data_IF_792550591656
#
_entry.id   IF_792550591656
#
_cell.length_a   1.000
_cell.length_b   1.000
_cell.length_c   1.000
_cell.angle_alpha   90.00
_cell.angle_beta   90.00
_cell.angle_gamma   90.00
#
_symmetry.space_group_name_H-M   'P 1'
#
loop_
_entity.id
_entity.type
_entity.pdbx_description
1 polymer ?
#
# COMPACT_ATOMS: atom_id res chain seq x y z
N UNK A 1 12.21 -4.27 3.48
CA UNK A 1 11.30 -3.10 3.09
C UNK A 1 10.60 -3.98 1.71
N UNK A 2 9.81 -4.21 1.42
CA UNK A 2 8.34 -4.59 0.58
C UNK A 2 8.97 -4.09 -0.88
N UNK A 3 9.29 -4.92 -1.56
CA UNK A 3 9.10 -4.76 -3.11
C UNK A 3 8.29 -4.15 -3.35
N UNK A 4 7.64 -4.00 -4.90
CA UNK A 4 7.40 -3.52 -5.68
C UNK A 4 6.24 -4.57 -6.17
N UNK A 5 6.84 -6.23 -6.12
CA UNK A 5 6.03 -7.25 -7.12
C UNK A 5 5.13 -7.58 -5.51
N UNK A 6 5.29 -7.45 -4.44
CA UNK A 6 4.53 -7.80 -3.37
C UNK A 6 3.33 -6.84 -3.27
N UNK A 7 3.89 -5.33 -3.97
CA UNK A 7 2.66 -4.32 -3.62
C UNK A 7 1.56 -4.54 -5.08
N UNK A 8 2.22 -5.09 -6.07
CA UNK A 8 1.37 -5.70 -7.46
C UNK A 8 0.77 -7.41 -7.00
N UNK A 9 1.18 -7.73 -6.29
CA UNK A 9 0.22 -8.76 -5.92
C UNK A 9 -0.93 -9.06 -5.25
N UNK A 10 -0.72 -7.74 -4.26
CA UNK A 10 -2.29 -7.39 -3.59
C UNK A 10 -3.31 -7.49 -4.66
N UNK A 11 -4.53 -7.83 -4.03
CA UNK A 11 -5.78 -7.91 -4.28
C UNK A 11 -6.00 -6.28 -4.77
N UNK A 12 -6.18 -5.29 -3.91
CA UNK A 12 -6.52 -3.64 -4.27
C UNK A 12 -5.46 -3.77 -5.31
N UNK A 13 -4.48 -3.75 -5.63
CA UNK A 13 -3.53 -3.75 -6.68
C UNK A 13 -4.29 -3.94 -7.99
N UNK A 14 -4.78 -4.72 -8.37
CA UNK A 14 -5.20 -6.34 -9.13
C UNK A 14 -6.76 -5.98 -9.41
N UNK A 15 -7.19 -5.18 -8.69
CA UNK A 15 -8.73 -4.36 -9.03
C UNK A 15 -8.57 -3.06 -10.00
N UNK A 16 -7.62 -2.67 -9.46
CA UNK A 16 -7.13 -1.18 -10.46
C UNK A 16 -7.55 -1.73 -12.14
N UNK A 17 -7.52 -0.55 -12.52
CA UNK A 17 -7.85 -0.54 -13.79
C UNK A 17 -6.12 -0.51 -14.69
N UNK A 18 -6.20 -0.88 -16.17
CA UNK A 18 -4.83 -0.91 -16.33
C UNK A 18 -4.04 0.39 -16.37
N UNK A 19 -4.91 1.76 -16.85
CA UNK A 19 -4.04 3.45 -16.29
C UNK A 19 -3.84 3.49 -15.02
N UNK A 20 -4.90 3.18 -14.19
CA UNK A 20 -4.62 3.17 -12.96
C UNK A 20 -3.06 2.75 -12.38
N UNK A 21 -3.06 1.12 -12.64
CA UNK A 21 -2.14 0.31 -12.50
C UNK A 21 -0.54 1.05 -12.90
N UNK A 22 -0.63 1.70 -14.06
CA UNK A 22 0.51 2.19 -14.92
C UNK A 22 0.89 3.68 -13.90
N UNK A 23 -0.10 4.23 -13.38
CA UNK A 23 -0.10 5.25 -11.95
C UNK A 23 0.80 4.72 -11.36
N UNK A 24 0.03 3.83 -10.58
CA UNK A 24 0.83 3.46 -9.23
C UNK A 24 1.96 2.35 -9.26
N UNK A 25 2.41 2.46 -10.54
CA UNK A 25 4.00 1.60 -10.88
C UNK A 25 4.67 2.63 -10.81
N UNK A 26 4.67 4.13 -11.15
CA UNK A 26 5.16 5.34 -11.30
C UNK A 26 6.42 5.10 -9.71
N UNK A 27 7.04 5.18 -10.07
CA UNK A 27 8.28 5.03 -8.54
C UNK A 27 7.94 5.99 -7.72
N UNK A 28 7.57 7.14 -7.27
CA UNK A 28 7.20 7.73 -6.20
C UNK A 28 5.81 7.34 -5.63
N UNK A 29 4.49 6.66 -6.22
CA UNK A 29 3.76 6.35 -5.76
C UNK A 29 4.35 4.61 -4.98
N UNK A 30 4.69 4.28 -5.92
CA UNK A 30 5.34 2.40 -4.94
C UNK A 30 6.23 2.98 -3.64
N UNK A 31 6.81 3.99 -4.02
CA UNK A 31 7.79 4.55 -2.79
C UNK A 31 6.82 5.09 -1.48
N UNK A 32 5.45 5.93 -2.15
CA UNK A 32 4.74 6.29 -0.99
C UNK A 32 4.02 5.33 -0.06
N UNK A 33 3.82 4.35 -0.99
CA UNK A 33 3.13 2.94 -0.45
C UNK A 33 3.86 2.29 0.70
N UNK A 34 5.47 2.34 -0.02
CA UNK A 34 6.42 1.42 1.01
C UNK A 34 6.28 1.90 2.58
N UNK A 35 6.67 3.46 2.41
CA UNK A 35 7.30 4.19 3.50
C UNK A 35 5.20 4.19 4.53
N UNK A 36 4.62 4.01 4.05
CA UNK A 36 3.30 4.30 4.51
C UNK A 36 3.02 2.76 5.28
N UNK A 37 3.29 1.39 4.35
CA UNK A 37 3.42 0.06 4.64
C UNK A 37 4.67 0.03 6.15
N UNK A 38 5.96 0.42 6.08
CA UNK A 38 6.66 0.51 7.19
C UNK A 38 6.23 1.59 8.44
N UNK A 39 5.53 2.61 8.34
CA UNK A 39 5.02 3.43 9.25
C UNK A 39 3.80 2.47 10.04
N UNK A 40 2.53 2.28 9.21
CA UNK A 40 1.57 1.14 9.79
C UNK A 40 2.04 0.01 10.22
N UNK A 41 3.37 -0.34 10.16
CA UNK A 41 3.86 -1.85 10.48
C UNK A 41 4.71 -1.70 11.98
N UNK A 42 5.36 -0.13 12.49
CA UNK A 42 5.94 0.25 13.23
C UNK A 42 5.04 1.12 14.29
N UNK A 43 3.09 1.54 14.31
CA UNK A 43 3.20 2.02 14.75
C UNK A 43 1.62 1.52 15.00
N UNK A 44 1.27 0.19 14.36
CA UNK A 44 0.44 -0.58 14.31
C UNK A 44 -1.04 -0.27 12.92
N UNK A 45 -1.53 -0.87 12.60
CA UNK A 45 -2.41 -0.34 11.50
C UNK A 45 -3.34 0.37 12.17
N UNK A 46 -4.06 0.47 13.05
CA UNK A 46 -5.41 1.23 13.73
C UNK A 46 -4.90 3.05 13.61
N UNK A 47 -3.89 2.64 14.67
CA UNK A 47 -2.64 4.06 14.41
C UNK A 47 -2.75 4.76 13.25
N UNK A 48 -1.95 4.16 12.42
CA UNK A 48 -1.50 4.52 11.28
C UNK A 48 -2.85 5.01 10.05
N UNK A 49 -3.81 4.20 10.72
CA UNK A 49 -5.04 4.44 9.63
C UNK A 49 -6.02 6.00 10.48
N UNK A 50 -5.78 6.06 11.46
CA UNK A 50 -6.51 7.27 12.55
C UNK A 50 -5.35 8.67 12.24
N UNK A 51 -4.20 8.43 11.95
CA UNK A 51 -3.40 9.74 12.27
C UNK A 51 -3.10 9.98 10.50
N UNK A 52 -2.94 8.96 9.51
CA UNK A 52 -2.65 9.40 8.35
C UNK A 52 -3.64 9.21 7.23
N UNK A 53 -4.77 8.77 7.78
CA UNK A 53 -6.38 9.09 6.94
C UNK A 53 -5.64 8.67 5.26
N UNK A 54 -5.44 7.41 5.26
CA UNK A 54 -4.64 7.36 3.37
C UNK A 54 -5.91 7.21 2.93
N UNK A 55 -5.97 6.91 1.33
CA UNK A 55 -7.05 6.78 0.59
C UNK A 55 -7.51 5.28 0.41
N UNK A 56 -8.39 4.79 -0.10
CA UNK A 56 -9.10 3.42 0.22
C UNK A 56 -7.72 2.89 -1.21
N UNK A 57 -7.33 3.27 -1.63
CA UNK A 57 -6.12 2.17 -2.16
C UNK A 57 -5.04 1.98 -1.27
N UNK A 58 -4.65 2.94 -0.74
CA UNK A 58 -3.33 2.49 0.21
C UNK A 58 -4.07 1.99 1.04
N UNK A 59 -5.20 2.58 1.91
CA UNK A 59 -5.27 1.52 3.08
C UNK A 59 -5.60 0.09 2.46
N UNK A 60 -6.09 -0.47 1.49
CA UNK A 60 -6.35 -1.68 1.23
C UNK A 60 -4.82 -2.58 0.58
N UNK A 61 -4.30 -1.57 0.14
CA UNK A 61 -3.30 -2.29 0.27
C UNK A 61 -2.26 -2.65 1.03
N UNK A 62 -2.13 -1.84 2.26
CA UNK A 62 -1.04 -2.01 3.18
C UNK A 62 -1.86 -2.88 4.41
N UNK A 63 -3.27 -2.77 4.29
CA UNK A 63 -3.90 -4.07 5.19
C UNK A 63 -3.69 -5.43 4.97
N UNK A 64 -3.63 -5.52 3.44
CA UNK A 64 -3.94 -7.01 2.99
C UNK A 64 -1.93 -7.12 2.77
N UNK A 65 -0.89 -6.27 2.79
CA UNK A 65 0.31 -6.70 3.00
C UNK A 65 0.76 -6.94 4.73
N UNK A 66 0.28 -6.06 5.81
CA UNK A 66 -0.02 -6.85 6.83
C UNK A 66 -0.30 -7.94 7.00
N UNK A 67 -1.29 -8.16 6.42
CA UNK A 67 -1.98 -9.42 6.72
C UNK A 67 -1.00 -10.45 6.10
N UNK A 68 -0.30 -10.61 5.56
CA UNK A 68 -0.05 -11.93 4.28
C UNK A 68 1.75 -12.03 5.24
N UNK A 69 2.31 -10.84 6.23
CA UNK A 69 3.55 -11.33 6.45
C UNK A 69 3.33 -11.73 8.15
#
# INVERSE_FOLDING_TARGET
MINNKLIEATAAFKKLDKVAQAIYRKKQMMDNVKREFQIANTIGLESYLQKYNPDAFRKNVITELLSTI
#
